data_IF_307084960808
#
_entry.id   IF_307084960808
#
_cell.length_a   1.000
_cell.length_b   1.000
_cell.length_c   1.000
_cell.angle_alpha   90.00
_cell.angle_beta   90.00
_cell.angle_gamma   90.00
#
_symmetry.space_group_name_H-M   'P 1'
#
loop_
_entity.id
_entity.type
_entity.pdbx_description
1 polymer ?
#
# COMPACT_ATOMS: atom_id res chain seq x y z
N UNK A 1 2.29 1.40 3.58
CA UNK A 1 1.57 3.03 3.63
C UNK A 1 -0.23 2.51 3.13
N UNK A 2 -0.81 3.43 2.85
CA UNK A 2 -2.33 3.39 2.22
C UNK A 2 -2.42 3.65 1.13
N UNK A 3 -3.94 3.26 0.56
CA UNK A 3 -3.99 3.52 -0.57
C UNK A 3 -4.10 4.56 -1.73
N UNK A 4 -4.32 5.91 -0.96
CA UNK A 4 -4.01 6.64 -2.07
C UNK A 4 -2.58 7.54 -1.72
N UNK A 5 -1.97 7.20 -0.68
CA UNK A 5 -0.74 7.51 -0.23
C UNK A 5 -0.16 6.66 -1.79
N UNK A 6 -0.10 5.22 -1.80
CA UNK A 6 0.21 4.42 -3.09
C UNK A 6 -0.05 4.86 -4.63
N UNK A 7 -0.92 5.33 -4.98
CA UNK A 7 -1.71 5.86 -5.97
C UNK A 7 -1.07 7.32 -5.97
N UNK A 8 -0.44 7.85 -5.09
CA UNK A 8 0.29 9.65 -4.92
C UNK A 8 1.92 9.48 -5.79
N UNK A 9 2.29 8.13 -4.78
CA UNK A 9 3.52 7.63 -5.16
C UNK A 9 4.05 7.14 -6.28
N UNK A 10 2.94 6.10 -6.75
CA UNK A 10 3.13 5.89 -8.40
C UNK A 10 2.88 6.77 -9.69
N UNK A 11 1.96 7.38 -9.34
CA UNK A 11 2.51 8.68 -10.09
C UNK A 11 3.34 9.50 -10.67
N UNK A 12 4.44 10.01 -9.19
CA UNK A 12 5.55 10.66 -8.83
C UNK A 12 6.47 9.61 -9.91
N UNK A 13 6.61 8.45 -9.63
CA UNK A 13 7.48 7.61 -10.60
C UNK A 13 6.99 7.43 -12.14
N UNK A 14 5.96 7.33 -12.30
CA UNK A 14 5.80 6.61 -13.55
C UNK A 14 5.81 8.05 -14.60
N UNK A 15 5.57 9.47 -13.61
CA UNK A 15 4.97 10.35 -14.87
C UNK A 15 3.61 10.10 -15.58
N UNK A 16 2.85 9.79 -14.65
CA UNK A 16 1.81 9.44 -15.19
C UNK A 16 0.73 9.23 -14.71
N UNK A 17 -1.21 9.20 -14.69
CA UNK A 17 -1.84 8.68 -14.46
C UNK A 17 -2.78 7.92 -15.28
N UNK A 18 -3.27 6.61 -15.25
CA UNK A 18 -4.07 5.83 -15.81
C UNK A 18 -4.93 4.70 -14.62
N UNK A 19 -5.78 4.47 -15.15
CA UNK A 19 -6.88 2.93 -14.43
C UNK A 19 -5.23 1.96 -14.34
N UNK A 20 -4.57 1.00 -15.02
CA UNK A 20 -3.61 0.80 -14.74
C UNK A 20 -2.37 0.81 -14.22
N UNK A 21 -2.15 2.24 -14.06
CA UNK A 21 -1.31 2.57 -12.63
C UNK A 21 -2.01 2.75 -11.32
N UNK A 22 -3.39 3.53 -11.40
CA UNK A 22 -4.20 3.54 -10.23
C UNK A 22 -4.36 1.57 -9.08
N UNK A 23 -4.89 0.90 -10.10
CA UNK A 23 -5.04 -0.44 -10.02
C UNK A 23 -3.27 -1.09 -9.32
N UNK A 24 -2.79 -1.09 -10.33
CA UNK A 24 -1.58 -1.60 -9.82
C UNK A 24 -0.92 -1.59 -8.51
N UNK A 25 -1.13 0.04 -8.67
CA UNK A 25 -0.40 0.77 -7.38
C UNK A 25 -0.73 0.40 -5.85
N UNK A 26 -1.92 -0.09 -5.89
CA UNK A 26 -2.88 -0.94 -4.94
C UNK A 26 -2.86 -2.40 -4.53
N UNK A 27 -2.30 -2.99 -5.65
CA UNK A 27 -2.64 -4.16 -6.17
C UNK A 27 -1.94 -5.26 -4.93
N UNK A 28 -0.99 -5.37 -3.82
CA UNK A 28 -0.61 -6.28 -2.99
C UNK A 28 -1.11 -6.06 -1.33
N UNK A 29 -2.05 -4.86 -1.66
CA UNK A 29 -3.24 -4.96 -0.22
C UNK A 29 -4.42 -5.31 -0.46
N UNK A 30 -4.56 -5.83 -1.61
CA UNK A 30 -5.79 -6.70 -2.28
C UNK A 30 -5.85 -8.03 -2.30
N UNK A 31 -4.32 -8.22 -2.33
CA UNK A 31 -3.86 -9.77 -2.49
C UNK A 31 -4.07 -10.80 -1.42
N UNK A 32 -3.75 -9.92 -0.17
CA UNK A 32 -3.48 -9.97 1.00
C UNK A 32 -4.97 -11.29 1.46
N UNK A 33 -4.60 -12.39 1.89
CA UNK A 33 -6.08 -13.52 2.20
C UNK A 33 -5.83 -14.55 1.39
N UNK A 34 -7.12 -15.40 1.36
CA UNK A 34 -7.08 -16.78 1.08
C UNK A 34 -5.67 -17.53 0.68
N UNK A 35 -5.00 -17.25 2.05
CA UNK A 35 -3.35 -18.15 2.08
C UNK A 35 -2.58 -17.69 1.50
N UNK A 36 -2.36 -16.08 0.78
CA UNK A 36 -1.39 -15.01 1.12
C UNK A 36 -1.36 -14.27 1.96
N UNK A 37 -0.23 -14.38 2.37
CA UNK A 37 -0.35 -13.30 4.01
C UNK A 37 0.33 -12.37 3.45
N UNK A 38 0.72 -10.96 4.58
CA UNK A 38 1.45 -9.75 4.18
C UNK A 38 2.53 -9.86 3.41
N UNK A 39 3.62 -10.54 4.06
CA UNK A 39 4.80 -10.50 3.05
C UNK A 39 4.95 -11.13 1.68
N UNK A 40 4.12 -12.33 1.34
CA UNK A 40 4.22 -12.88 0.25
C UNK A 40 2.78 -11.57 -0.59
N UNK A 41 2.10 -11.11 -0.22
CA UNK A 41 1.49 -10.23 -1.65
C UNK A 41 2.45 -9.28 -1.64
N UNK A 42 3.36 -8.65 -0.93
CA UNK A 42 3.98 -7.46 -0.65
C UNK A 42 5.32 -7.84 -1.59
N UNK A 43 6.05 -8.77 -1.47
CA UNK A 43 6.98 -9.30 -2.33
C UNK A 43 6.45 -9.89 -3.86
N UNK A 44 5.18 -10.16 -4.41
CA UNK A 44 4.80 -10.13 -5.88
C UNK A 44 5.52 -9.79 -6.96
N UNK A 45 5.94 -8.50 -6.70
CA UNK A 45 5.90 -7.42 -7.83
C UNK A 45 6.75 -7.55 -8.80
N UNK A 46 7.75 -8.06 -8.97
CA UNK A 46 8.75 -8.65 -9.72
C UNK A 46 8.72 -10.31 -10.53
N UNK A 47 7.74 -10.63 -10.00
CA UNK A 47 6.85 -12.07 -10.40
C UNK A 47 5.58 -11.56 -11.29
N UNK A 48 4.99 -10.19 -10.78
CA UNK A 48 4.14 -9.89 -11.72
C UNK A 48 4.23 -9.53 -12.78
N UNK A 49 5.30 -8.56 -12.52
CA UNK A 49 5.85 -7.30 -13.63
C UNK A 49 6.49 -8.66 -14.71
N UNK A 50 7.35 -9.42 -14.72
CA UNK A 50 8.08 -10.59 -15.55
C UNK A 50 6.91 -11.00 -16.12
N UNK A 51 5.91 -11.74 -15.38
CA UNK A 51 4.77 -12.65 -15.94
C UNK A 51 4.26 -11.71 -17.23
N UNK A 52 4.02 -10.71 -16.60
CA UNK A 52 3.34 -9.23 -17.78
C UNK A 52 4.33 -8.99 -18.87
N UNK A 53 5.53 -8.38 -18.45
CA UNK A 53 6.83 -8.42 -19.57
C UNK A 53 6.60 -9.33 -20.43
N UNK A 54 6.60 -10.95 -20.32
CA UNK A 54 6.91 -12.31 -20.96
C UNK A 54 5.44 -11.65 -22.15
N UNK A 55 3.85 -11.40 -21.92
CA UNK A 55 3.21 -11.85 -22.61
C UNK A 55 2.93 -9.87 -23.40
N UNK A 56 3.42 -9.57 -23.19
CA UNK A 56 3.83 -7.79 -23.56
C UNK A 56 1.87 -7.86 -23.49
N UNK A 57 1.62 -7.63 -21.86
CA UNK A 57 0.19 -6.87 -21.64
C UNK A 57 0.29 -6.18 -20.10
N UNK A 58 -0.36 -5.64 -19.93
CA UNK A 58 -0.78 -4.28 -19.41
C UNK A 58 0.93 -4.02 -18.26
N UNK A 59 1.39 -3.50 -19.30
CA UNK A 59 2.80 -3.36 -18.85
C UNK A 59 3.22 -1.91 -17.78
N UNK A 60 2.37 -0.62 -17.67
CA UNK A 60 1.63 0.32 -16.71
C UNK A 60 1.62 -0.47 -15.30
N UNK A 61 0.06 -1.09 -15.52
CA UNK A 61 0.25 -1.67 -14.29
C UNK A 61 1.09 -2.68 -13.49
N UNK A 62 1.64 -3.28 -14.27
CA UNK A 62 2.83 -4.40 -14.21
C UNK A 62 3.96 -3.46 -13.23
N UNK A 63 4.75 -2.37 -13.94
CA UNK A 63 5.52 -1.28 -13.37
C UNK A 63 4.78 -0.37 -11.90
N UNK A 64 3.57 -0.22 -12.03
CA UNK A 64 2.73 0.35 -10.96
C UNK A 64 2.63 -0.88 -9.69
N UNK A 65 2.63 -2.09 -9.35
CA UNK A 65 2.75 -3.23 -8.78
C UNK A 65 4.04 -2.60 -8.26
N UNK A 66 5.73 -2.76 -8.83
CA UNK A 66 6.32 -2.54 -8.73
C UNK A 66 7.23 -1.36 -7.68
N UNK A 67 5.98 -0.57 -7.68
CA UNK A 67 6.31 0.78 -6.70
C UNK A 67 5.77 0.27 -5.19
N UNK A 68 5.17 -0.67 -5.26
CA UNK A 68 4.42 -0.70 -3.87
C UNK A 68 5.44 -1.50 -2.81
N UNK A 69 5.30 -2.66 -3.10
CA UNK A 69 6.17 -3.54 -2.05
C UNK A 69 7.45 -3.76 -1.67
N UNK A 70 8.02 -5.08 -1.13
CA UNK A 70 9.29 -5.53 -0.93
C UNK A 70 10.05 -5.87 -2.04
N UNK A 71 9.45 -6.23 -3.15
CA UNK A 71 10.84 -6.82 -4.14
C UNK A 71 10.07 -6.25 -5.62
N UNK A 72 10.81 -4.94 -6.31
CA UNK A 72 12.15 -5.02 -6.17
C UNK A 72 12.64 -3.82 -4.54
N UNK A 73 11.63 -3.47 -3.90
CA UNK A 73 11.82 -2.55 -2.69
C UNK A 73 10.87 -1.13 -3.23
N UNK A 74 9.87 -0.82 -3.29
CA UNK A 74 9.11 0.07 -3.46
C UNK A 74 8.74 0.91 -2.08
N UNK A 75 7.59 1.57 -2.13
CA UNK A 75 7.36 2.40 -1.42
C UNK A 75 7.60 1.53 0.76
N UNK A 76 6.36 0.54 0.37
CA UNK A 76 6.30 -0.06 1.90
C UNK A 76 8.02 -0.84 2.40
N UNK A 77 8.89 -0.91 1.35
CA UNK A 77 10.27 -1.69 1.86
C UNK A 77 10.99 -0.25 2.54
N UNK A 78 10.56 1.06 2.19
CA UNK A 78 11.07 2.45 2.42
C UNK A 78 10.36 2.76 3.93
N UNK A 79 9.03 2.68 3.55
CA UNK A 79 8.11 2.74 5.16
C UNK A 79 8.41 1.79 6.20
N UNK A 80 8.81 0.79 5.57
CA UNK A 80 8.65 -0.72 6.96
C UNK A 80 10.08 -0.93 7.07
N UNK A 81 10.36 -1.25 6.35
CA UNK A 81 11.37 -2.29 6.27
C UNK A 81 13.43 -1.67 6.52
N UNK A 82 13.16 -0.84 5.92
CA UNK A 82 14.75 0.25 5.93
C UNK A 82 14.62 1.33 5.42
N UNK A 83 14.67 2.60 5.79
CA UNK A 83 15.13 3.45 5.27
C UNK A 83 16.35 4.30 5.69
N UNK A 84 17.54 5.08 5.18
CA UNK A 84 18.76 5.40 5.24
C UNK A 84 19.36 4.88 6.24
N UNK A 85 19.87 5.19 7.19
CA UNK A 85 20.46 4.59 8.63
C UNK A 85 19.47 4.42 9.71
N UNK A 86 18.39 4.35 9.41
CA UNK A 86 17.20 3.85 10.27
C UNK A 86 17.29 2.63 10.74
N UNK A 87 17.29 2.09 12.23
CA UNK A 87 17.04 0.85 12.49
C UNK A 87 16.05 -0.39 11.32
N UNK A 88 14.89 0.61 11.06
CA UNK A 88 13.97 0.07 10.77
C UNK A 88 13.66 1.04 9.06
N UNK A 89 12.25 0.71 9.00
CA UNK A 89 11.19 1.97 8.01
C UNK A 89 11.06 2.94 8.73
N UNK A 90 10.84 4.03 7.45
CA UNK A 90 10.92 5.24 7.96
C UNK A 90 8.96 5.48 9.31
N UNK A 91 8.26 4.84 8.21
CA UNK A 91 7.10 4.60 8.60
C UNK A 91 7.14 4.22 10.40
N UNK A 92 7.72 3.02 10.92
CA UNK A 92 8.42 2.72 11.98
C UNK A 92 9.20 3.66 13.20
N UNK A 93 9.63 4.35 12.21
CA UNK A 93 10.83 5.34 13.31
C UNK A 93 10.01 6.67 14.20
N UNK A 94 9.41 6.83 13.13
CA UNK A 94 8.38 7.86 13.00
C UNK A 94 7.11 7.75 14.25
N UNK A 95 7.01 6.52 14.57
CA UNK A 95 5.86 5.97 15.40
C UNK A 95 6.65 5.40 16.71
N UNK A 96 7.87 5.43 16.90
CA UNK A 96 8.75 5.86 18.03
C UNK A 96 7.51 7.06 19.41
N UNK A 97 7.82 7.55 19.19
CA UNK A 97 6.76 8.69 20.28
C UNK A 97 5.11 8.18 20.26
N UNK A 98 4.84 7.18 19.23
CA UNK A 98 3.24 7.60 19.60
C UNK A 98 3.11 6.18 20.05
N UNK A 99 4.11 4.61 20.39
CA UNK A 99 3.37 3.92 20.49
C UNK A 99 2.91 3.23 22.08
N UNK A 100 3.25 4.37 23.25
CA UNK A 100 2.27 3.88 24.46
C UNK A 100 1.08 4.27 24.22
N UNK A 101 0.88 5.52 23.57
CA UNK A 101 -0.77 6.14 23.34
C UNK A 101 -1.44 5.13 22.43
N UNK A 102 -0.81 4.73 21.44
CA UNK A 102 -1.39 3.72 20.42
C UNK A 102 -1.66 2.72 21.24
N UNK A 103 -0.85 2.06 21.47
CA UNK A 103 -1.53 0.84 22.33
C UNK A 103 -2.27 1.16 23.67
N UNK A 104 -2.55 2.21 24.35
CA UNK A 104 -3.80 2.45 25.19
C UNK A 104 -5.28 2.95 24.08
N UNK A 105 -5.04 3.04 22.73
CA UNK A 105 -5.94 3.97 21.98
C UNK A 105 -6.35 2.18 21.70
N UNK A 106 -5.77 1.87 21.28
CA UNK A 106 -6.47 0.41 20.36
C UNK A 106 -6.74 -0.58 21.74
N UNK A 107 -6.18 -0.67 22.88
CA UNK A 107 -5.97 -1.53 23.46
C UNK A 107 -5.76 -2.75 23.05
N UNK A 108 -4.37 -2.94 23.04
CA UNK A 108 -3.78 -4.04 22.65
C UNK A 108 -2.49 -4.26 23.51
N UNK A 109 -1.97 -5.45 23.08
CA UNK A 109 -1.01 -5.85 24.29
C UNK A 109 0.33 -5.09 23.93
N UNK A 110 1.61 -4.34 24.50
CA UNK A 110 2.44 -3.90 24.32
C UNK A 110 3.33 -4.19 23.22
N UNK A 111 3.89 -5.24 23.18
CA UNK A 111 4.64 -6.22 22.00
C UNK A 111 3.55 -5.79 20.23
N UNK A 112 2.58 -5.72 20.59
CA UNK A 112 2.20 -5.19 19.16
C UNK A 112 1.96 -3.75 18.96
N UNK A 113 2.49 -2.93 20.01
CA UNK A 113 2.23 -1.29 19.92
C UNK A 113 3.32 -0.26 18.93
N UNK A 114 4.45 -1.06 18.42
CA UNK A 114 5.30 -0.41 17.42
C UNK A 114 4.76 -0.71 15.85
N UNK A 115 4.30 -2.28 15.71
CA UNK A 115 3.54 -2.09 14.39
C UNK A 115 2.30 -1.58 14.26
N UNK A 116 1.30 -1.31 15.30
CA UNK A 116 0.18 -0.78 14.62
C UNK A 116 0.26 0.60 15.17
N UNK A 117 1.56 1.40 15.78
CA UNK A 117 2.04 2.60 15.65
C UNK A 117 2.39 3.29 14.39
N UNK A 118 2.97 2.12 13.17
CA UNK A 118 3.47 2.95 12.18
C UNK A 118 2.04 3.07 11.95
N UNK A 119 0.59 2.20 11.45
CA UNK A 119 -0.03 1.83 10.71
C UNK A 119 -0.88 3.74 11.16
N UNK A 120 -0.61 4.25 12.41
CA UNK A 120 -0.37 5.69 12.63
C UNK A 120 -0.54 6.44 11.75
N UNK A 121 1.22 6.67 11.83
CA UNK A 121 1.97 6.90 11.02
C UNK A 121 1.57 7.23 9.75
N UNK A 122 1.81 5.78 9.27
CA UNK A 122 0.90 5.72 7.72
C UNK A 122 -0.44 6.58 6.80
N UNK A 123 -1.35 6.43 7.96
CA UNK A 123 -2.45 7.27 8.32
C UNK A 123 -2.79 9.18 8.41
N UNK A 124 -1.68 9.17 8.84
CA UNK A 124 -1.36 10.42 8.95
C UNK A 124 -0.92 11.05 7.57
N UNK A 125 0.16 10.20 7.51
CA UNK A 125 0.57 10.47 5.02
C UNK A 125 -0.19 10.72 5.10
N UNK A 126 -1.34 9.29 4.63
CA UNK A 126 -2.46 9.53 3.96
C UNK A 126 -3.05 10.87 3.97
N UNK A 127 -3.36 11.50 4.86
CA UNK A 127 -4.49 12.31 5.28
C UNK A 127 -3.48 13.81 4.76
N UNK A 128 -2.52 13.74 4.91
CA UNK A 128 -1.23 14.82 3.95
C UNK A 128 -1.58 14.51 2.80
N UNK A 129 -1.79 13.58 1.90
CA UNK A 129 -1.64 13.11 0.85
C UNK A 129 -2.73 13.09 0.05
N UNK A 130 -3.64 13.03 1.21
CA UNK A 130 -5.45 13.21 0.81
C UNK A 130 -5.57 14.72 0.14
N UNK A 131 -5.37 15.21 1.15
CA UNK A 131 -5.23 17.05 1.21
C UNK A 131 -5.05 17.60 -0.17
N UNK A 132 -3.63 16.67 -0.74
CA UNK A 132 -3.27 17.23 -1.87
C UNK A 132 -3.76 17.19 -3.26
N UNK A 133 -4.37 16.32 -3.58
CA UNK A 133 -5.50 15.98 -4.63
C UNK A 133 -6.34 14.98 -4.56
N UNK A 134 -7.20 14.81 -5.83
CA UNK A 134 -8.21 13.73 -5.93
C UNK A 134 -8.22 12.60 -6.15
N UNK A 135 -7.11 11.57 -5.13
CA UNK A 135 -6.85 10.43 -5.32
C UNK A 135 -7.54 9.42 -5.01
N UNK A 136 -8.84 9.81 -4.28
CA UNK A 136 -9.98 9.28 -3.98
C UNK A 136 -11.02 8.77 -4.76
N UNK A 137 -11.13 9.88 -5.80
CA UNK A 137 -11.87 9.61 -7.21
C UNK A 137 -11.19 8.49 -8.23
N UNK A 138 -10.07 9.25 -8.25
CA UNK A 138 -8.89 7.77 -9.16
C UNK A 138 -9.22 6.48 -8.65
N UNK A 139 -9.04 6.02 -7.23
CA UNK A 139 -9.45 4.66 -6.93
C UNK A 139 -10.76 4.18 -7.43
N UNK A 140 -12.21 5.13 -6.88
CA UNK A 140 -12.89 5.24 -7.09
C UNK A 140 -13.20 4.51 -8.53
N UNK A 141 -13.02 5.46 -9.51
CA UNK A 141 -12.59 5.29 -11.18
C UNK A 141 -12.29 3.91 -10.86
N UNK A 142 -11.18 3.42 -11.06
CA UNK A 142 -10.31 2.40 -11.45
C UNK A 142 -11.43 0.85 -10.99
N UNK A 143 -12.10 1.17 -9.44
CA UNK A 143 -13.16 0.20 -9.37
C UNK A 143 -14.37 -0.01 -10.19
N UNK A 144 -14.44 0.99 -10.65
CA UNK A 144 -15.96 0.68 -11.80
C UNK A 144 -15.04 -0.23 -13.50
N UNK A 145 -14.03 0.14 -13.73
CA UNK A 145 -13.27 -0.37 -14.49
C UNK A 145 -13.25 -2.10 -14.87
N UNK A 146 -14.71 -2.71 -14.91
CA UNK A 146 -14.71 -3.72 -15.23
C UNK A 146 -14.07 -4.91 -16.14
N UNK A 147 -13.53 -3.86 -17.13
CA UNK A 147 -13.01 -4.78 -18.23
C UNK A 147 -11.71 -4.73 -17.27
N UNK A 148 -10.73 -3.84 -16.76
CA UNK A 148 -9.55 -3.93 -16.11
C UNK A 148 -9.66 -5.07 -14.95
N UNK A 149 -10.50 -5.17 -14.55
CA UNK A 149 -10.57 -5.93 -13.35
C UNK A 149 -10.30 -7.06 -14.00
N UNK A 150 -11.27 -7.56 -14.83
CA UNK A 150 -11.04 -8.83 -15.38
C UNK A 150 -10.02 -9.09 -15.94
N UNK A 151 -9.26 -8.15 -16.83
CA UNK A 151 -8.01 -8.54 -17.50
C UNK A 151 -7.26 -9.11 -16.03
N UNK A 152 -7.10 -8.19 -14.99
CA UNK A 152 -6.01 -8.48 -13.77
C UNK A 152 -6.90 -9.80 -13.46
N UNK A 153 -7.96 -10.43 -13.10
CA UNK A 153 -8.32 -11.74 -12.45
C UNK A 153 -7.82 -12.48 -13.34
N UNK A 154 -8.02 -12.80 -14.86
CA UNK A 154 -7.49 -13.48 -16.14
C UNK A 154 -5.68 -13.99 -15.23
N UNK A 155 -5.26 -12.64 -15.39
CA UNK A 155 -3.61 -12.57 -15.10
C UNK A 155 -2.98 -13.31 -13.81
N UNK A 156 -3.99 -12.58 -13.03
CA UNK A 156 -3.69 -13.77 -11.78
C UNK A 156 -4.41 -15.01 -11.64
N UNK A 157 -4.95 -15.57 -11.79
CA UNK A 157 -5.47 -16.84 -12.37
C UNK A 157 -4.53 -17.81 -13.38
N UNK A 158 -3.55 -17.09 -13.81
CA UNK A 158 -2.61 -17.69 -14.83
C UNK A 158 -1.19 -18.14 -13.90
N UNK A 159 -1.10 -16.84 -13.21
CA UNK A 159 0.16 -16.27 -12.78
C UNK A 159 0.35 -17.54 -11.48
N UNK A 160 -1.24 -17.57 -10.58
CA UNK A 160 -1.05 -18.24 -9.14
C UNK A 160 -1.46 -19.90 -9.77
N UNK A 161 -1.58 -20.31 -10.94
CA UNK A 161 -2.10 -21.54 -11.76
C UNK A 161 -3.60 -21.93 -10.90
N UNK A 162 -4.19 -20.65 -10.79
CA UNK A 162 -5.63 -20.99 -10.27
C UNK A 162 -7.16 -21.16 -11.16
N UNK A 163 -7.96 -21.91 -10.83
CA UNK A 163 -8.98 -22.08 -11.93
C UNK A 163 -10.07 -20.70 -11.84
N UNK A 164 -9.73 -19.78 -10.84
CA UNK A 164 -10.38 -18.91 -10.57
C UNK A 164 -10.10 -18.21 -9.21
N UNK A 165 -9.92 -17.02 -9.58
CA UNK A 165 -9.65 -15.88 -8.44
C UNK A 165 -10.63 -15.41 -7.73
N UNK A 166 -11.59 -14.74 -8.71
CA UNK A 166 -12.71 -13.62 -8.11
C UNK A 166 -11.86 -12.44 -7.57
N UNK A 167 -11.13 -12.07 -8.14
CA UNK A 167 -10.82 -10.03 -8.24
C UNK A 167 -11.53 -8.94 -7.92
N UNK A 168 -12.73 -9.16 -8.57
CA UNK A 168 -14.36 -8.24 -8.29
C UNK A 168 -14.43 -8.71 -7.01
N UNK A 169 -14.24 -9.49 -6.10
CA UNK A 169 -14.75 -10.00 -4.86
C UNK A 169 -13.67 -9.51 -4.45
N UNK A 170 -12.45 -9.25 -4.55
CA UNK A 170 -11.59 -8.91 -3.47
C UNK A 170 -11.48 -7.64 -3.74
N UNK A 171 -11.84 -6.05 -4.92
CA UNK A 171 -12.16 -5.36 -4.90
C UNK A 171 -13.12 -4.76 -4.06
N UNK A 172 -14.14 -5.14 -4.07
CA UNK A 172 -15.49 -5.16 -3.34
C UNK A 172 -15.06 -5.08 -1.65
N UNK A 173 -14.28 -6.09 -1.30
CA UNK A 173 -13.85 -5.97 0.12
C UNK A 173 -12.89 -5.02 0.47
N UNK A 174 -11.93 -5.13 -0.25
CA UNK A 174 -11.36 -4.19 -0.04
C UNK A 174 -11.74 -2.14 0.05
N UNK A 175 -12.64 -2.09 -0.95
CA UNK A 175 -13.59 -1.07 -0.57
C UNK A 175 -14.45 -0.93 0.65
N UNK A 176 -14.71 -1.62 1.54
CA UNK A 176 -14.86 -1.54 2.88
C UNK A 176 -14.20 -0.98 3.65
N UNK A 177 -12.67 -1.44 3.45
CA UNK A 177 -11.91 -1.78 4.95
C UNK A 177 -10.90 -0.54 4.24
N UNK A 178 -10.98 0.47 3.41
CA UNK A 178 -10.65 1.86 2.98
C UNK A 178 -11.26 2.91 2.98
N UNK A 179 -10.39 4.10 2.92
CA UNK A 179 -10.88 5.23 2.80
C UNK A 179 -11.35 5.56 1.45
N UNK A 180 -12.78 5.56 0.89
CA UNK A 180 -12.92 5.60 -0.62
C UNK A 180 -13.57 7.44 -0.92
N UNK A 181 -13.64 8.21 0.31
CA UNK A 181 -13.63 9.71 -0.11
C UNK A 181 -12.23 10.24 0.18
N UNK A 182 -12.49 12.00 0.32
CA UNK A 182 -10.92 12.45 0.76
C UNK A 182 -10.64 11.71 2.30
N UNK A 183 -9.68 11.70 2.61
CA UNK A 183 -9.79 11.29 3.98
C UNK A 183 -9.34 11.81 4.96
N UNK A 184 -10.19 11.84 6.31
CA UNK A 184 -9.73 12.90 7.66
C UNK A 184 -9.28 11.99 8.63
N UNK A 185 -8.70 12.41 9.71
CA UNK A 185 -8.10 11.55 10.60
C UNK A 185 -9.83 10.78 11.85
N UNK A 186 -10.63 11.41 11.91
CA UNK A 186 -11.92 9.85 12.21
C UNK A 186 -12.09 9.29 10.84
N UNK A 187 -12.05 9.65 10.06
CA UNK A 187 -12.77 9.05 9.17
C UNK A 187 -11.95 7.48 8.64
N UNK A 188 -10.73 7.32 8.65
CA UNK A 188 -9.39 6.24 8.89
C UNK A 188 -9.31 5.93 10.26
N UNK A 189 -9.57 6.45 11.22
CA UNK A 189 -9.55 5.85 12.56
C UNK A 189 -10.99 4.43 12.51
N UNK A 190 -12.22 5.03 11.61
CA UNK A 190 -13.41 3.95 11.44
C UNK A 190 -12.72 2.93 10.67
N UNK A 191 -12.14 3.15 9.43
CA UNK A 191 -11.86 1.95 8.87
C UNK A 191 -10.84 1.60 9.41
N UNK A 192 -9.80 1.84 10.68
CA UNK A 192 -8.66 1.08 11.14
C UNK A 192 -9.31 0.20 12.13
N UNK A 193 -10.40 1.04 12.72
CA UNK A 193 -11.36 0.19 13.85
C UNK A 193 -11.81 -1.25 13.07
N UNK A 194 -12.49 -1.02 12.31
CA UNK A 194 -13.43 -2.09 11.32
C UNK A 194 -12.28 -3.37 10.98
N UNK A 195 -10.89 -2.87 10.61
CA UNK A 195 -9.39 -3.78 10.33
C UNK A 195 -8.65 -4.65 12.28
N UNK A 196 -8.51 -3.59 12.65
CA UNK A 196 -9.00 -4.44 13.82
C UNK A 196 -9.84 -5.20 14.44
N UNK A 197 -10.91 -5.03 14.41
CA UNK A 197 -12.00 -5.50 15.00
C UNK A 197 -11.95 -7.26 13.60
N UNK A 198 -11.72 -6.77 12.69
CA UNK A 198 -11.36 -8.69 11.49
C UNK A 198 -10.36 -8.78 11.80
N UNK A 199 -9.14 -8.53 12.13
CA UNK A 199 -7.83 -9.27 12.40
C UNK A 199 -7.59 -9.72 13.30
N UNK A 200 -7.97 -8.93 14.84
CA UNK A 200 -7.14 -8.97 16.06
C UNK A 200 -8.51 -9.36 17.08
N UNK A 201 -10.11 -8.64 16.65
CA UNK A 201 -11.11 -9.13 17.20
C UNK A 201 -10.93 -8.42 19.08
N UNK A 202 -10.47 -6.85 18.63
CA UNK A 202 -10.29 -5.20 19.56
C UNK A 202 -10.73 -4.46 19.16
N UNK A 203 -11.72 -3.95 19.65
CA UNK A 203 -12.44 -2.31 19.78
C UNK A 203 -11.70 -1.34 20.21
N UNK A 204 -10.96 -0.65 19.78
CA UNK A 204 -10.43 0.73 19.50
C UNK A 204 -11.04 2.17 19.81
N UNK A 205 -10.71 3.10 20.33
CA UNK A 205 -11.00 4.65 21.02
C UNK A 205 -10.67 4.84 19.70
N UNK A 206 -11.72 5.38 19.17
CA UNK A 206 -11.47 5.78 17.21
C UNK A 206 -11.53 7.83 17.44
N UNK A 207 -12.34 7.83 18.61
CA UNK A 207 -11.62 9.25 18.66
C UNK A 207 -10.17 9.94 19.72
N UNK A 208 -9.16 8.77 20.02
CA UNK A 208 -7.95 8.98 20.43
C UNK A 208 -6.88 8.25 19.68
N UNK A 209 -7.41 7.57 18.48
CA UNK A 209 -7.07 7.40 17.30
C UNK A 209 -6.49 7.95 16.24
N UNK A 210 -7.80 8.87 16.15
CA UNK A 210 -8.13 10.26 15.19
C UNK A 210 -7.33 11.67 15.90
N UNK A 211 -6.84 11.55 16.59
CA UNK A 211 -5.96 12.28 17.48
C UNK A 211 -4.55 12.45 17.08
N UNK A 212 -4.54 10.76 17.56
CA UNK A 212 -2.69 10.19 16.89
C UNK A 212 -2.67 10.06 15.62
N UNK A 213 -3.32 9.92 14.95
CA UNK A 213 -3.47 10.28 13.24
C UNK A 213 -2.99 11.66 12.83
N UNK A 214 -3.80 12.69 13.32
CA UNK A 214 -3.45 13.98 13.22
C UNK A 214 -2.07 14.35 13.91
N UNK A 215 -1.82 14.22 15.16
CA UNK A 215 -0.33 14.61 15.48
C UNK A 215 0.57 13.53 14.76
N UNK A 216 1.18 12.54 14.75
CA UNK A 216 1.42 11.75 13.30
C UNK A 216 1.76 12.22 11.95
N UNK A 217 0.50 13.19 11.56
CA UNK A 217 0.34 14.03 10.60
C UNK A 217 1.25 14.77 10.77
N UNK A 218 1.09 15.85 11.51
CA UNK A 218 1.62 17.32 12.36
C UNK A 218 3.55 16.99 12.22
N UNK A 219 3.80 15.55 12.76
CA UNK A 219 5.16 15.05 13.18
C UNK A 219 5.88 14.50 12.02
N UNK A 220 5.38 14.79 10.62
CA UNK A 220 5.92 14.26 9.38
C UNK A 220 5.94 14.97 8.46
N UNK A 221 4.94 16.31 8.52
CA UNK A 221 4.61 17.52 7.44
C UNK A 221 5.94 18.13 6.71
N UNK A 222 6.70 18.89 7.44
CA UNK A 222 7.71 19.23 6.89
C UNK A 222 8.67 18.48 6.09
N UNK A 223 9.20 16.94 6.69
CA UNK A 223 10.22 16.27 6.23
C UNK A 223 9.47 15.22 5.10
N UNK A 224 8.08 15.05 5.16
CA UNK A 224 7.58 14.31 3.91
C UNK A 224 7.94 14.47 2.56
N UNK A 225 7.86 15.35 1.99
CA UNK A 225 8.01 15.55 0.76
C UNK A 225 9.09 15.24 0.36
N UNK A 226 10.47 15.18 1.15
CA UNK A 226 11.89 15.07 1.09
C UNK A 226 11.98 13.48 1.41
N UNK A 227 11.19 13.02 2.08
CA UNK A 227 10.73 11.35 1.88
C UNK A 227 10.76 10.66 0.51
N UNK A 228 9.20 11.16 0.03
CA UNK A 228 8.77 11.16 -1.13
C UNK A 228 9.91 10.99 -2.20
N UNK A 229 10.23 12.10 -2.29
CA UNK A 229 11.89 12.36 -3.56
C UNK A 229 12.98 11.41 -3.32
N UNK A 230 13.40 11.56 -2.36
CA UNK A 230 14.35 10.21 -1.81
C UNK A 230 13.68 9.03 -2.23
N UNK A 231 12.88 8.02 -1.81
CA UNK A 231 12.69 7.00 -2.09
C UNK A 231 12.11 6.75 -3.50
N UNK A 232 11.78 7.69 -4.07
CA UNK A 232 11.02 7.87 -6.02
C UNK A 232 12.73 7.65 -6.50
N UNK A 233 13.62 8.31 -6.07
CA UNK A 233 14.66 8.37 -6.86
C UNK A 233 15.51 6.90 -6.36
N UNK A 234 15.16 6.04 -5.18
CA UNK A 234 15.88 4.47 -4.82
C UNK A 234 14.86 3.64 -5.65
N UNK A 235 13.39 3.86 -5.68
CA UNK A 235 12.87 3.04 -6.37
C UNK A 235 12.76 2.83 -7.53
N UNK A 236 12.92 3.82 -8.48
CA UNK A 236 13.07 4.22 -9.58
C UNK A 236 14.41 3.51 -10.40
N UNK A 237 15.39 3.38 -9.51
CA UNK A 237 16.31 2.81 -9.63
C UNK A 237 16.51 1.14 -9.78
N UNK A 238 15.81 1.03 -8.48
CA UNK A 238 15.36 -0.60 -8.33
C UNK A 238 14.44 -1.04 -9.23
N UNK A 239 13.77 -0.06 -10.24
CA UNK A 239 12.52 -0.72 -11.16
C UNK A 239 13.47 -0.60 -12.21
N UNK A 240 14.31 0.14 -12.44
CA UNK A 240 15.36 0.39 -13.73
C UNK A 240 16.25 -1.05 -13.80
N UNK A 241 16.67 -1.20 -12.50
CA UNK A 241 18.01 -2.37 -12.49
C UNK A 241 17.10 -3.99 -12.91
N UNK A 242 15.38 -3.80 -11.95
CA UNK A 242 14.86 -5.19 -12.73
C UNK A 242 14.75 -5.07 -14.38
N UNK A 243 13.82 -4.47 -14.36
CA UNK A 243 13.69 -4.06 -16.24
C UNK A 243 14.76 -4.30 -17.30
N UNK A 244 15.79 -4.01 -16.77
CA UNK A 244 17.27 -4.56 -17.12
C UNK A 244 18.10 -5.77 -17.24
N UNK A 245 17.30 -6.35 -16.58
CA UNK A 245 17.51 -7.76 -16.50
C UNK A 245 16.42 -8.97 -17.23
N UNK A 246 16.88 -9.49 -17.58
CA UNK A 246 16.02 -10.71 -18.84
C UNK A 246 15.03 -11.04 -17.28
N UNK A 247 13.95 -11.42 -17.30
CA UNK A 247 12.93 -12.14 -16.43
C UNK A 247 13.17 -13.50 -16.92
N UNK A 248 14.50 -14.26 -15.77
CA UNK A 248 14.24 -15.73 -16.01
C UNK A 248 13.20 -16.30 -16.31
N UNK A 249 13.07 -16.77 -17.22
CA UNK A 249 11.78 -18.21 -16.95
C UNK A 249 11.57 -19.22 -16.07
N UNK A 250 10.37 -19.11 -14.75
CA UNK A 250 10.13 -20.10 -14.24
C UNK A 250 10.33 -20.77 -15.30
N UNK A 251 11.32 -22.47 -14.31
CA UNK A 251 11.16 -23.98 -14.79
C UNK A 251 9.96 -24.66 -14.78
N UNK A 252 9.73 -24.94 -15.75
CA UNK A 252 7.98 -25.43 -16.13
C UNK A 252 8.33 -26.58 -15.03
#
# INVERSE_FOLDING_TARGET
>A
MYPQTHVYFAEMILDGQSDEITLGSILPDMLNGRGINHYDSHSKGSEIFCFLKQYQTLLDFGKAVLTHGFVPKGLDYYGDEKYLDYEKGYCFEKARPFVLDTVEACNIPPEMGWWKAHNIVEMGIELIVSSSGDYSEKIKSVFTNHSLISEVDEMLCELLKLDNYDFLKRVKRFTGLIEMEKAGAFSLAEKYRLQMHFRHQVEIDTKKVASLIERAAESVYDELQDFFKTVAGLVKNNIHALVAQECSRPEK
#
